data_IF_823835984175
#
_entry.id   IF_823835984175
#
_cell.length_a   1.000
_cell.length_b   1.000
_cell.length_c   1.000
_cell.angle_alpha   90.00
_cell.angle_beta   90.00
_cell.angle_gamma   90.00
#
_symmetry.space_group_name_H-M   'P 1'
#
loop_
_entity.id
_entity.type
_entity.pdbx_description
1 polymer ?
#
# COMPACT_ATOMS: atom_id res chain seq x y z
N UNK A 1 -20.31 -9.87 -23.82
CA UNK A 1 -20.48 -9.54 -22.71
C UNK A 1 -18.75 -9.13 -22.66
N UNK A 2 -18.72 -7.75 -22.12
CA UNK A 2 -17.31 -7.33 -22.32
C UNK A 2 -16.58 -7.96 -20.68
N UNK A 3 -15.56 -8.48 -20.72
CA UNK A 3 -14.96 -9.57 -19.75
C UNK A 3 -13.98 -7.94 -19.21
N UNK A 4 -14.04 -7.11 -18.62
CA UNK A 4 -13.15 -6.21 -18.04
C UNK A 4 -11.89 -6.66 -17.54
N UNK A 5 -11.00 -7.06 -18.21
CA UNK A 5 -9.96 -8.03 -17.65
C UNK A 5 -9.14 -7.37 -16.53
N UNK A 6 -9.43 -8.36 -15.73
CA UNK A 6 -8.50 -8.13 -14.55
C UNK A 6 -6.82 -7.23 -14.68
N UNK A 7 -6.14 -6.44 -13.48
CA UNK A 7 -5.03 -6.14 -14.36
C UNK A 7 -3.89 -6.69 -14.00
N UNK A 8 -3.12 -6.90 -14.81
CA UNK A 8 -1.96 -8.02 -14.83
C UNK A 8 -1.19 -7.35 -13.46
N UNK A 9 -0.43 -8.29 -13.28
CA UNK A 9 0.51 -7.91 -12.17
C UNK A 9 1.12 -6.56 -12.13
N UNK A 10 2.08 -6.55 -13.31
CA UNK A 10 2.50 -5.13 -13.95
C UNK A 10 1.44 -4.15 -13.55
N UNK A 11 0.27 -3.75 -14.44
CA UNK A 11 -0.54 -2.83 -14.43
C UNK A 11 -0.94 -2.59 -12.41
N UNK A 12 -1.50 -3.61 -11.61
CA UNK A 12 -1.34 -3.28 -10.36
C UNK A 12 -0.10 -2.81 -9.50
N UNK A 13 0.63 -3.13 -10.28
CA UNK A 13 1.57 -2.69 -9.65
C UNK A 13 2.02 -0.39 -9.95
N UNK A 14 1.37 -0.42 -11.04
CA UNK A 14 1.48 1.24 -11.65
C UNK A 14 0.56 2.01 -10.35
N UNK A 15 -0.25 1.03 -9.72
CA UNK A 15 -1.16 2.61 -8.89
C UNK A 15 -0.18 2.66 -7.40
N UNK A 16 0.89 2.12 -7.35
CA UNK A 16 1.46 2.54 -6.43
C UNK A 16 2.07 3.85 -6.62
N UNK A 17 1.95 4.48 -7.92
CA UNK A 17 2.64 5.55 -8.04
C UNK A 17 1.77 6.68 -7.94
N UNK A 18 0.25 6.15 -7.83
CA UNK A 18 -0.90 7.42 -7.49
C UNK A 18 -1.08 7.34 -6.22
N UNK A 19 -0.27 5.81 -5.41
CA UNK A 19 -1.26 6.01 -3.74
C UNK A 19 0.17 6.98 -3.01
N UNK A 20 1.50 7.64 -3.63
CA UNK A 20 2.47 8.42 -3.39
C UNK A 20 1.73 9.79 -2.59
N UNK A 21 0.53 9.92 -2.64
CA UNK A 21 0.45 11.67 -2.46
C UNK A 21 -0.59 11.93 -1.21
N UNK A 22 -0.44 10.81 -0.37
CA UNK A 22 -0.77 10.23 1.01
C UNK A 22 -0.11 11.04 2.28
N UNK A 23 1.32 10.73 1.87
CA UNK A 23 2.20 11.18 3.05
C UNK A 23 3.20 12.33 3.05
N UNK A 24 2.37 13.44 2.54
CA UNK A 24 2.75 15.02 2.56
C UNK A 24 1.49 15.33 2.99
N UNK A 25 1.37 15.79 4.27
CA UNK A 25 0.23 16.91 4.41
C UNK A 25 -0.20 18.05 3.96
N UNK A 26 -1.22 17.72 3.52
CA UNK A 26 -2.32 18.85 2.55
C UNK A 26 -2.83 19.77 4.05
N UNK A 27 -2.27 20.08 4.62
CA UNK A 27 -2.72 21.38 5.84
C UNK A 27 -2.46 22.28 4.15
N UNK A 28 -3.56 22.35 3.49
CA UNK A 28 -3.81 23.50 2.11
C UNK A 28 -4.29 23.34 1.10
N UNK A 29 -5.58 22.34 0.99
CA UNK A 29 -6.64 22.71 0.40
C UNK A 29 -7.74 23.12 0.58
N UNK A 30 -7.54 24.30 1.40
CA UNK A 30 -9.05 25.53 1.29
C UNK A 30 -8.05 26.67 1.23
N UNK A 31 -8.10 27.31 0.53
CA UNK A 31 -7.95 29.20 0.60
C UNK A 31 -7.33 29.45 -0.58
N UNK A 32 -8.14 30.61 -1.74
CA UNK A 32 -8.09 30.67 -2.54
C UNK A 32 -9.86 30.76 -3.44
N UNK A 33 -10.42 30.53 -3.04
CA UNK A 33 -12.03 30.97 -3.95
C UNK A 33 -12.04 32.43 -3.38
N UNK A 34 -11.58 33.22 -3.63
CA UNK A 34 -12.04 34.79 -3.55
C UNK A 34 -11.08 35.59 -4.75
N UNK A 35 -12.73 35.56 -5.43
CA UNK A 35 -12.33 36.66 -6.52
C UNK A 35 -12.03 38.43 -6.44
N UNK A 36 -10.57 38.17 -7.42
CA UNK A 36 -10.70 39.75 -7.72
C UNK A 36 -10.09 39.43 -9.44
N UNK A 37 -11.11 39.73 -10.47
CA UNK A 37 -10.75 40.68 -11.50
C UNK A 37 -9.56 40.61 -12.21
N UNK A 38 -9.85 40.01 -13.96
CA UNK A 38 -8.94 39.99 -15.11
C UNK A 38 -8.06 41.26 -15.08
N UNK A 39 -7.08 41.51 -14.73
CA UNK A 39 -5.97 42.38 -14.94
C UNK A 39 -4.75 41.63 -15.43
N UNK A 40 -4.53 41.99 -16.48
CA UNK A 40 -3.65 41.30 -17.87
C UNK A 40 -1.99 42.08 -16.77
N UNK A 41 -1.28 41.04 -16.64
CA UNK A 41 0.11 41.43 -16.30
C UNK A 41 0.91 39.77 -16.71
N UNK A 42 1.75 40.26 -17.94
CA UNK A 42 2.22 38.34 -18.51
C UNK A 42 3.67 38.40 -17.66
N UNK A 43 4.18 38.63 -16.68
CA UNK A 43 4.71 38.10 -16.41
C UNK A 43 5.07 37.21 -14.91
N UNK A 44 4.45 36.47 -14.46
CA UNK A 44 4.75 35.55 -13.13
C UNK A 44 6.34 35.58 -13.16
N UNK A 45 7.08 35.97 -11.86
CA UNK A 45 8.21 36.27 -11.79
C UNK A 45 9.22 34.67 -11.81
N UNK A 46 10.02 34.72 -12.89
CA UNK A 46 10.93 33.62 -13.15
C UNK A 46 11.45 32.70 -12.28
N UNK A 47 11.32 32.86 -10.75
CA UNK A 47 12.22 32.47 -9.70
C UNK A 47 11.27 31.98 -9.30
N UNK A 48 9.91 31.92 -8.93
CA UNK A 48 8.75 31.48 -8.30
C UNK A 48 8.42 29.76 -9.20
N UNK A 49 8.20 30.19 -10.38
CA UNK A 49 8.19 29.22 -11.48
C UNK A 49 9.57 28.06 -11.48
N UNK A 50 10.32 28.50 -11.54
CA UNK A 50 11.68 27.30 -11.22
C UNK A 50 11.58 27.27 -9.92
N UNK A 51 10.96 27.34 -9.08
CA UNK A 51 10.79 26.79 -7.55
C UNK A 51 9.72 25.96 -7.58
N UNK A 52 8.55 26.29 -8.13
CA UNK A 52 7.57 25.15 -8.60
C UNK A 52 7.79 24.06 -9.27
N UNK A 53 8.97 24.24 -10.21
CA UNK A 53 9.16 23.29 -11.27
C UNK A 53 9.75 22.25 -10.19
N UNK A 54 10.66 23.01 -9.96
CA UNK A 54 11.29 22.30 -8.76
C UNK A 54 11.09 21.40 -8.05
N UNK A 55 10.12 21.92 -6.91
CA UNK A 55 9.55 21.34 -5.45
C UNK A 55 8.18 20.23 -6.64
N UNK A 56 7.39 20.55 -7.63
CA UNK A 56 7.00 19.54 -8.46
C UNK A 56 8.27 18.28 -8.80
N UNK A 57 9.19 18.48 -9.31
CA UNK A 57 10.05 17.50 -9.70
C UNK A 57 10.52 16.76 -8.65
N UNK A 58 10.76 17.20 -7.14
CA UNK A 58 11.19 16.82 -5.88
C UNK A 58 10.32 15.87 -5.62
N UNK A 59 8.93 15.97 -5.57
CA UNK A 59 7.44 15.24 -5.10
C UNK A 59 7.52 13.95 -6.03
N UNK A 60 7.65 14.30 -7.37
CA UNK A 60 7.68 13.44 -8.57
C UNK A 60 8.24 12.28 -7.93
N UNK A 61 9.77 12.85 -7.69
CA UNK A 61 11.01 11.71 -7.28
C UNK A 61 11.06 10.92 -6.50
N UNK A 62 10.25 11.87 -5.20
CA UNK A 62 9.96 11.00 -3.93
C UNK A 62 9.05 9.97 -4.12
N UNK A 63 8.05 10.07 -4.79
CA UNK A 63 6.87 9.77 -5.22
C UNK A 63 7.11 8.14 -6.16
N UNK A 64 8.53 8.33 -7.11
CA UNK A 64 9.38 7.34 -7.86
C UNK A 64 9.97 6.54 -6.76
N UNK A 65 10.76 6.93 -5.75
CA UNK A 65 11.66 6.38 -4.91
C UNK A 65 10.34 5.30 -4.10
N UNK A 66 9.63 5.79 -3.61
CA UNK A 66 8.04 5.43 -2.70
C UNK A 66 7.60 3.89 -3.91
N UNK A 67 7.48 4.35 -4.86
CA UNK A 67 6.80 3.17 -5.25
C UNK A 67 7.70 2.38 -5.84
N UNK A 68 9.11 2.69 -6.34
CA UNK A 68 10.33 1.64 -6.32
C UNK A 68 10.41 0.71 -5.22
N UNK A 69 10.70 1.17 -4.07
CA UNK A 69 10.37 0.31 -2.77
C UNK A 69 9.62 -0.86 -2.34
N UNK A 70 8.19 -0.02 -2.70
CA UNK A 70 6.71 -0.87 -2.60
C UNK A 70 7.20 -2.13 -3.27
N UNK A 71 7.62 -1.69 -5.07
CA UNK A 71 7.49 -3.01 -5.92
C UNK A 71 8.46 -4.05 -5.34
N UNK A 72 9.71 -3.98 -5.26
CA UNK A 72 10.98 -4.28 -4.45
C UNK A 72 10.28 -4.91 -3.31
N UNK A 73 9.26 -4.87 -2.35
CA UNK A 73 9.03 -5.48 -1.48
C UNK A 73 7.64 -6.59 -1.62
N UNK A 74 6.94 -5.86 -2.99
CA UNK A 74 6.36 -6.74 -3.45
C UNK A 74 6.89 -8.15 -4.10
N UNK A 75 7.92 -7.60 -4.82
CA UNK A 75 8.97 -8.90 -5.07
C UNK A 75 9.43 -10.41 -4.47
N UNK A 76 10.23 -9.02 -3.01
CA UNK A 76 10.30 -10.21 -2.12
C UNK A 76 9.19 -10.88 -1.40
N UNK A 77 7.81 -10.41 -1.47
CA UNK A 77 6.82 -11.26 -0.94
C UNK A 77 6.59 -12.13 -1.23
N UNK A 78 6.98 -12.29 -2.98
CA UNK A 78 6.13 -12.78 -3.86
C UNK A 78 7.28 -14.01 -3.96
N UNK A 79 8.41 -13.76 -3.77
CA UNK A 79 9.39 -15.01 -3.71
C UNK A 79 9.52 -15.51 -2.47
N UNK A 80 9.44 -15.44 -1.65
CA UNK A 80 8.86 -16.22 -0.50
C UNK A 80 7.62 -16.53 0.27
N UNK A 81 6.67 -16.49 -0.70
CA UNK A 81 5.45 -16.87 -0.64
C UNK A 81 5.03 -18.36 -0.37
N UNK A 82 5.82 -19.48 -0.58
CA UNK A 82 5.56 -20.58 -0.72
C UNK A 82 6.80 -21.08 0.91
N UNK A 83 7.70 -20.10 1.78
CA UNK A 83 7.62 -19.97 3.05
C UNK A 83 6.47 -19.68 4.19
N UNK A 84 5.66 -19.15 3.64
CA UNK A 84 4.42 -18.32 4.32
C UNK A 84 3.35 -19.78 4.04
N UNK A 85 3.24 -20.03 2.91
CA UNK A 85 2.34 -21.50 3.08
C UNK A 85 2.91 -22.45 3.50
N UNK A 86 4.08 -22.78 3.45
CA UNK A 86 4.44 -23.59 4.53
C UNK A 86 3.95 -23.97 5.86
N UNK A 87 4.67 -22.32 6.66
CA UNK A 87 4.21 -21.79 8.16
C UNK A 87 2.78 -21.80 8.16
N UNK A 88 2.10 -21.96 7.64
CA UNK A 88 0.10 -21.73 7.43
C UNK A 88 -0.08 -22.72 7.47
N UNK A 89 0.44 -23.80 6.68
CA UNK A 89 -0.54 -25.51 6.73
C UNK A 89 0.10 -26.08 7.96
N UNK A 90 1.11 -25.35 8.52
CA UNK A 90 1.54 -26.05 10.29
C UNK A 90 2.36 -25.14 11.06
N UNK A 91 1.30 -24.16 11.81
CA UNK A 91 1.91 -23.28 12.64
C UNK A 91 2.42 -24.25 13.61
N UNK A 92 3.48 -23.37 13.84
CA UNK A 92 4.39 -23.51 15.40
C UNK A 92 3.06 -23.28 16.12
N UNK A 93 3.86 -23.16 17.48
CA UNK A 93 2.60 -22.37 18.96
C UNK A 93 2.82 -21.05 19.24
N UNK A 94 4.29 -20.78 18.30
CA UNK A 94 4.61 -19.44 18.58
C UNK A 94 4.49 -18.55 17.50
N UNK A 95 3.61 -18.91 16.39
CA UNK A 95 2.78 -18.10 15.13
C UNK A 95 1.80 -17.97 15.31
N UNK A 96 1.55 -16.56 14.51
CA UNK A 96 0.05 -16.65 14.91
C UNK A 96 -0.03 -15.26 13.85
N UNK A 97 -1.38 -14.66 13.65
CA UNK A 97 -1.77 -13.52 13.07
C UNK A 97 -1.47 -13.52 11.70
N UNK A 98 -1.96 -14.41 11.00
CA UNK A 98 -1.52 -14.70 9.54
C UNK A 98 -2.36 -14.00 8.48
N UNK A 99 -1.75 -13.40 7.94
CA UNK A 99 -2.58 -12.51 6.81
C UNK A 99 -1.89 -12.39 5.42
N UNK A 100 -2.78 -11.99 4.69
CA UNK A 100 -2.46 -11.91 3.26
C UNK A 100 -3.04 -10.28 2.46
N UNK A 101 -2.28 -9.86 1.91
CA UNK A 101 -2.40 -8.53 1.19
C UNK A 101 -2.38 -8.50 0.06
N UNK A 102 -3.76 -7.95 -0.77
CA UNK A 102 -4.09 -8.13 -2.19
C UNK A 102 -4.23 -6.42 -2.37
N UNK A 103 -4.21 -6.31 -3.55
CA UNK A 103 -5.22 -4.98 -4.88
C UNK A 103 -6.45 -5.44 -4.91
N UNK A 104 -7.52 -5.17 -4.82
CA UNK A 104 -8.78 -4.85 -5.18
C UNK A 104 -9.46 -3.93 -5.91
N UNK A 105 -9.54 -3.93 -7.27
CA UNK A 105 -9.89 -3.06 -8.49
C UNK A 105 -11.20 -2.87 -8.44
N UNK A 106 -11.54 -1.47 -8.48
CA UNK A 106 -13.09 -1.17 -9.10
C UNK A 106 -13.01 0.39 -9.82
N UNK A 107 -13.23 -0.26 -11.13
CA UNK A 107 -13.35 0.64 -12.24
C UNK A 107 -11.74 1.10 -12.24
N UNK A 108 -11.75 2.48 -12.36
CA UNK A 108 -10.21 3.19 -12.54
C UNK A 108 -9.49 3.00 -11.15
N UNK A 109 -9.98 3.11 -9.87
CA UNK A 109 -9.65 2.88 -8.85
C UNK A 109 -9.25 1.56 -8.46
N UNK A 110 -7.96 1.11 -7.46
CA UNK A 110 -7.17 0.36 -6.60
C UNK A 110 -7.43 0.85 -4.99
N UNK A 111 -7.51 -0.52 -4.20
CA UNK A 111 -6.90 -0.09 -3.53
C UNK A 111 -6.85 -1.19 -2.57
N UNK A 112 -5.19 -1.56 -1.56
CA UNK A 112 -4.81 -3.10 -1.36
C UNK A 112 -5.31 -2.92 0.24
N UNK A 113 -6.24 -4.51 0.32
CA UNK A 113 -6.52 -4.59 1.71
C UNK A 113 -5.82 -5.87 2.23
N UNK A 114 -5.72 -6.02 3.55
CA UNK A 114 -4.97 -7.19 4.43
C UNK A 114 -6.04 -8.03 4.28
N UNK A 115 -6.00 -9.19 4.45
CA UNK A 115 -7.17 -10.73 5.06
C UNK A 115 -6.50 -11.39 5.48
N UNK A 116 -7.24 -11.47 6.91
CA UNK A 116 -7.06 -12.54 7.98
C UNK A 116 -7.52 -13.46 7.94
N UNK A 117 -7.48 -14.74 9.52
CA UNK A 117 -7.72 -15.34 9.55
C UNK A 117 -7.65 -16.59 8.41
N UNK A 118 -6.52 -16.23 7.81
CA UNK A 118 -6.16 -17.15 6.39
C UNK A 118 -6.36 -18.56 6.10
N UNK A 119 -6.66 -19.13 5.41
CA UNK A 119 -6.72 -20.56 5.42
C UNK A 119 -6.35 -21.04 3.41
N UNK A 120 -5.66 -22.04 3.42
CA UNK A 120 -5.11 -22.13 2.10
C UNK A 120 -5.64 -23.74 2.14
N UNK A 121 -6.21 -24.00 1.01
CA UNK A 121 -6.90 -25.17 0.25
C UNK A 121 -5.36 -26.18 -0.59
N UNK A 122 -5.10 -25.81 -0.81
CA UNK A 122 -3.77 -26.02 -1.78
C UNK A 122 -3.88 -25.78 -3.26
N UNK A 123 -4.94 -24.44 -3.63
CA UNK A 123 -4.62 -23.61 -4.59
C UNK A 123 -5.48 -22.16 -4.78
N UNK A 124 -5.85 -22.02 -3.66
CA UNK A 124 -6.51 -20.97 -3.01
C UNK A 124 -6.31 -20.29 -2.12
N UNK A 125 -6.24 -19.01 -1.37
CA UNK A 125 -6.53 -18.48 -0.14
C UNK A 125 -7.63 -18.52 -0.08
N UNK A 126 -7.78 -18.26 1.33
CA UNK A 126 -9.60 -17.73 1.66
C UNK A 126 -9.61 -17.25 3.40
N UNK A 127 -10.37 -16.06 3.60
CA UNK A 127 -10.15 -15.43 4.44
C UNK A 127 -11.04 -14.26 4.69
N UNK A 128 -10.73 -13.03 5.80
CA UNK A 128 -11.75 -12.08 5.57
C UNK A 128 -10.46 -10.99 5.69
N UNK A 129 -11.83 -9.92 5.25
CA UNK A 129 -10.96 -8.64 4.77
C UNK A 129 -10.54 -7.55 6.54
N UNK A 130 -9.50 -7.38 6.62
CA UNK A 130 -8.64 -7.03 7.95
C UNK A 130 -8.87 -5.47 7.92
N UNK A 131 -9.22 -4.54 6.99
CA UNK A 131 -9.24 -3.11 6.84
C UNK A 131 -10.63 -2.96 6.69
N UNK A 132 -10.99 -1.38 7.17
CA UNK A 132 -12.42 -1.08 6.34
C UNK A 132 -11.80 -0.35 4.85
N UNK A 133 -12.26 -0.57 4.08
CA UNK A 133 -11.98 0.02 2.61
C UNK A 133 -12.56 1.20 2.81
N UNK A 134 -11.75 2.14 1.92
CA UNK A 134 -12.14 3.51 1.66
C UNK A 134 -12.32 4.10 0.31
N UNK A 135 -11.46 2.97 -0.16
CA UNK A 135 -11.98 3.06 -1.99
C UNK A 135 -13.20 2.52 -2.39
N UNK A 136 -12.43 1.18 -1.99
CA UNK A 136 -13.59 0.27 -2.88
C UNK A 136 -14.95 -0.26 -2.06
N UNK A 137 -16.04 -0.05 -2.49
CA UNK A 137 -17.34 -0.30 -2.30
C UNK A 137 -17.66 -1.42 -2.47
N UNK A 138 -17.13 -2.08 -3.17
CA UNK A 138 -17.72 -3.81 -3.10
C UNK A 138 -17.29 -4.64 -2.13
N UNK A 139 -16.45 -4.30 -1.22
CA UNK A 139 -15.68 -5.25 -0.22
C UNK A 139 -16.46 -4.37 1.06
N UNK A 140 -16.52 -5.19 2.53
CA UNK A 140 -16.74 -4.10 3.57
C UNK A 140 -15.53 -5.09 4.68
N UNK A 141 -15.77 -4.76 5.59
CA UNK A 141 -14.28 -5.54 6.47
C UNK A 141 -15.10 -6.32 7.23
N UNK A 142 -14.37 -7.67 7.41
CA UNK A 142 -15.12 -8.86 7.73
C UNK A 142 -15.71 -9.77 7.04
N UNK A 143 -16.01 -8.99 5.65
CA UNK A 143 -16.16 -9.65 4.33
C UNK A 143 -15.44 -11.35 3.86
N UNK A 144 -15.56 -12.42 3.70
CA UNK A 144 -14.79 -13.37 3.60
C UNK A 144 -14.58 -13.03 2.22
N UNK A 145 -13.15 -13.39 1.55
CA UNK A 145 -12.78 -13.19 -0.03
C UNK A 145 -11.89 -14.31 -0.20
N UNK A 146 -11.65 -14.69 -1.32
CA UNK A 146 -11.19 -16.21 -2.42
C UNK A 146 -9.92 -15.68 -2.72
N UNK A 147 -8.73 -15.86 -2.62
CA UNK A 147 -7.82 -15.20 -3.63
C UNK A 147 -7.01 -16.28 -4.21
N UNK A 148 -6.29 -15.97 -5.96
CA UNK A 148 -5.20 -17.06 -6.27
C UNK A 148 -4.12 -16.56 -5.47
N UNK A 149 -3.17 -17.43 -5.55
CA UNK A 149 -1.35 -17.40 -5.12
C UNK A 149 -1.04 -15.79 -5.61
N UNK A 150 -1.23 -15.96 -7.25
CA UNK A 150 -0.58 -14.77 -7.38
C UNK A 150 -1.33 -13.45 -7.65
N UNK A 151 -2.49 -13.26 -6.77
CA UNK A 151 -3.14 -11.99 -6.53
C UNK A 151 -2.12 -11.78 -5.42
N UNK A 152 -1.55 -12.13 -4.56
CA UNK A 152 -0.53 -12.21 -2.88
C UNK A 152 0.28 -11.09 -3.59
N UNK A 153 -0.11 -10.09 -2.84
CA UNK A 153 1.08 -8.65 -3.31
C UNK A 153 1.67 -8.88 -1.88
N UNK A 154 1.50 -8.95 -0.41
CA UNK A 154 2.00 -8.85 0.48
C UNK A 154 1.41 -10.35 1.29
N UNK A 155 2.50 -10.63 2.10
CA UNK A 155 2.05 -11.74 3.56
C UNK A 155 2.79 -11.28 4.75
N UNK A 156 2.02 -11.87 5.76
CA UNK A 156 2.64 -11.85 6.96
C UNK A 156 2.01 -12.36 8.10
N UNK A 157 2.98 -13.00 9.49
CA UNK A 157 2.26 -13.36 10.44
C UNK A 157 3.52 -12.94 11.40
N UNK A 158 3.07 -13.33 13.02
CA UNK A 158 4.06 -12.90 13.78
C UNK A 158 4.65 -14.40 14.58
N UNK A 159 5.86 -14.40 14.88
CA UNK A 159 5.96 -15.58 15.47
C UNK A 159 6.81 -14.72 16.79
N UNK A 160 6.72 -15.70 17.94
CA UNK A 160 6.92 -15.06 19.44
C UNK A 160 7.01 -13.58 19.24
N UNK A 161 5.90 -13.13 19.06
CA UNK A 161 5.80 -11.30 19.23
C UNK A 161 6.80 -10.64 18.01
N UNK A 162 7.17 -11.33 16.86
CA UNK A 162 8.04 -10.59 16.02
C UNK A 162 7.44 -10.27 14.62
N UNK A 163 7.73 -9.98 13.43
CA UNK A 163 7.28 -9.69 12.42
C UNK A 163 7.99 -10.40 11.34
N UNK A 164 7.32 -11.75 10.76
CA UNK A 164 7.82 -11.98 9.70
C UNK A 164 7.01 -11.98 8.29
N UNK A 165 7.44 -11.91 7.37
CA UNK A 165 7.25 -11.33 5.96
C UNK A 165 6.81 -9.53 6.20
N UNK A 166 5.75 -9.28 5.61
CA UNK A 166 5.16 -7.63 5.97
C UNK A 166 6.20 -7.07 5.08
N UNK A 167 6.46 -7.21 3.66
CA UNK A 167 7.61 -6.42 3.26
C UNK A 167 6.91 -5.26 3.29
N UNK A 168 6.15 -4.94 2.94
CA UNK A 168 5.79 -3.19 1.89
C UNK A 168 5.32 -2.80 3.60
N UNK A 169 4.90 -3.43 4.64
CA UNK A 169 5.24 -2.91 6.11
C UNK A 169 6.81 -1.85 6.36
N UNK A 170 7.41 -3.23 6.65
CA UNK A 170 9.04 -2.83 6.40
C UNK A 170 9.42 -1.71 6.05
N UNK A 171 9.32 -1.91 4.15
CA UNK A 171 9.51 -0.91 3.43
C UNK A 171 8.78 1.09 3.55
N UNK A 172 7.43 0.77 4.27
CA UNK A 172 7.06 1.78 4.47
C UNK A 172 8.12 2.30 5.68
N UNK A 173 7.90 1.64 7.38
CA UNK A 173 8.25 2.12 8.21
C UNK A 173 9.85 2.43 7.86
N UNK A 174 10.82 1.49 7.15
CA UNK A 174 12.38 2.11 6.26
C UNK A 174 12.49 3.47 5.97
N UNK A 175 11.31 3.94 5.20
CA UNK A 175 11.26 5.58 4.86
C UNK A 175 11.14 6.58 5.75
N UNK A 176 9.89 6.18 7.31
CA UNK A 176 10.03 7.09 8.53
C UNK A 176 11.50 7.29 9.07
N UNK A 177 11.31 8.60 9.59
CA UNK A 177 12.23 8.84 10.37
C UNK A 177 11.92 8.86 11.89
N UNK A 178 13.30 9.58 12.92
CA UNK A 178 12.54 10.10 14.08
C UNK A 178 11.30 9.16 14.91
N UNK A 179 10.78 10.58 15.21
CA UNK A 179 9.45 10.69 15.84
C UNK A 179 8.21 9.56 14.96
N UNK A 180 8.53 9.99 13.94
CA UNK A 180 7.17 9.44 13.16
C UNK A 180 7.56 7.70 12.55
N UNK A 181 8.37 7.14 12.71
CA UNK A 181 9.32 5.74 12.79
C UNK A 181 8.56 4.61 13.96
N UNK A 182 8.83 5.84 15.04
CA UNK A 182 8.23 5.50 16.68
C UNK A 182 7.16 5.35 16.92
N UNK A 183 6.22 6.24 15.91
CA UNK A 183 4.56 6.43 16.40
C UNK A 183 4.43 5.18 15.43
N UNK A 184 4.77 5.04 14.17
CA UNK A 184 4.46 3.90 13.32
C UNK A 184 4.79 2.23 13.87
N UNK A 185 5.35 2.50 15.07
CA UNK A 185 6.20 1.32 15.50
C UNK A 185 5.01 1.24 16.35
N UNK A 186 4.54 1.88 17.55
CA UNK A 186 3.33 2.09 18.37
C UNK A 186 2.05 1.84 17.87
N UNK A 187 2.11 1.34 16.72
CA UNK A 187 0.46 0.91 16.14
C UNK A 187 0.59 -0.47 15.87
N UNK A 188 1.52 -1.24 15.98
CA UNK A 188 1.83 -2.69 15.87
C UNK A 188 2.25 -3.38 17.49
N UNK A 189 1.36 -4.12 17.57
CA UNK A 189 1.77 -4.94 18.70
C UNK A 189 2.79 -6.16 18.68
N UNK A 190 3.58 -6.46 17.25
CA UNK A 190 4.67 -7.04 16.71
C UNK A 190 5.99 -6.14 16.80
N UNK A 191 7.09 -6.64 16.71
CA UNK A 191 8.45 -6.19 17.12
C UNK A 191 8.91 -6.64 15.11
N UNK A 192 9.58 -5.26 14.56
CA UNK A 192 10.41 -5.45 13.59
C UNK A 192 12.39 -5.74 13.95
N UNK A 193 11.77 -6.74 13.49
CA UNK A 193 13.92 -7.32 13.43
C UNK A 193 14.38 -6.50 12.30
#
# INVERSE_FOLDING_TARGET
MISLARWTRSERRSLLLGSALCVAGTTGMFGLFSGDSIGADGQRPRDRRKAEIQRTAGEEAAAAEYAAKMEAAMDQASEKLDDFIAALKKPAATQKDFSVKYLVEQGEAGEYLWVNEVKFDGKKFTGKVANHPQVVKTLKFGQQVALQEDEIDDWMYVDDGKLKGGFTIRAQREMLKGADRKKFDEQFKFTFE
#
